data_IF_432024656146
#
_entry.id   IF_432024656146
#
_cell.length_a   1.000
_cell.length_b   1.000
_cell.length_c   1.000
_cell.angle_alpha   90.00
_cell.angle_beta   90.00
_cell.angle_gamma   90.00
#
_symmetry.space_group_name_H-M   'P 1'
#
loop_
_entity.id
_entity.type
_entity.pdbx_description
1 polymer ?
#
# COMPACT_ATOMS: atom_id res chain seq x y z
N UNK A 1 -15.55 -16.54 2.31
CA UNK A 1 -15.80 -16.26 1.80
C UNK A 1 -15.27 -15.88 0.89
N UNK A 2 -15.28 -15.69 1.88
CA UNK A 2 -14.52 -14.68 1.56
C UNK A 2 -14.30 -15.30 0.30
N UNK A 3 -15.30 -16.08 -0.31
CA UNK A 3 -15.19 -16.38 -1.37
C UNK A 3 -13.83 -16.32 -2.21
N UNK A 4 -13.60 -15.31 -1.39
CA UNK A 4 -12.65 -14.62 -2.44
C UNK A 4 -11.17 -14.97 -2.07
N UNK A 5 -10.72 -16.44 -2.04
CA UNK A 5 -9.53 -16.89 -1.36
C UNK A 5 -8.66 -16.03 -0.82
N UNK A 6 -7.29 -15.85 -1.73
CA UNK A 6 -6.32 -14.90 -0.91
C UNK A 6 -6.62 -13.60 -0.45
N UNK A 7 -7.33 -13.24 -1.01
CA UNK A 7 -8.03 -11.45 -0.39
C UNK A 7 -8.86 -12.03 0.78
N UNK A 8 -8.84 -11.25 1.79
CA UNK A 8 -9.96 -11.20 2.47
C UNK A 8 -11.16 -10.29 2.28
N UNK A 9 -12.53 -10.79 2.85
CA UNK A 9 -13.45 -9.54 2.50
C UNK A 9 -13.56 -8.24 2.29
N UNK A 10 -12.56 -8.05 3.54
CA UNK A 10 -12.27 -6.36 3.62
C UNK A 10 -11.72 -5.99 1.92
N UNK A 11 -11.73 -6.60 1.08
CA UNK A 11 -11.17 -6.42 -0.53
C UNK A 11 -12.50 -6.23 -1.50
N UNK A 12 -13.39 -5.76 -0.61
CA UNK A 12 -14.76 -5.79 -1.56
C UNK A 12 -15.46 -6.66 -2.27
N UNK A 13 -14.83 -8.37 -2.10
CA UNK A 13 -15.38 -9.15 -3.13
C UNK A 13 -14.61 -9.50 -4.28
N UNK A 14 -13.45 -8.51 -4.51
CA UNK A 14 -12.66 -8.48 -6.03
C UNK A 14 -12.75 -10.49 -6.29
N UNK A 15 -13.26 -9.99 -7.50
CA UNK A 15 -13.42 -11.54 -8.41
C UNK A 15 -11.39 -12.17 -8.37
N UNK A 16 -11.35 -13.17 -7.70
CA UNK A 16 -10.02 -13.75 -7.62
C UNK A 16 -9.29 -13.60 -8.99
N UNK A 17 -9.74 -13.77 -10.46
CA UNK A 17 -9.19 -13.79 -11.47
C UNK A 17 -8.46 -12.43 -11.91
N UNK A 18 -9.72 -11.62 -11.07
CA UNK A 18 -9.13 -9.73 -11.40
C UNK A 18 -8.33 -9.20 -9.98
N UNK A 19 -8.18 -9.91 -9.17
CA UNK A 19 -7.09 -9.80 -8.25
C UNK A 19 -5.76 -9.01 -8.55
N UNK A 20 -5.06 -7.90 -8.09
CA UNK A 20 -3.52 -7.88 -8.33
C UNK A 20 -2.83 -7.49 -7.27
N UNK A 21 -3.37 -8.28 -6.07
CA UNK A 21 -2.40 -8.83 -4.94
C UNK A 21 -2.63 -10.04 -3.90
N UNK A 22 -1.77 -10.23 -3.45
CA UNK A 22 -1.77 -11.66 -2.85
C UNK A 22 -1.36 -11.78 -1.36
N UNK A 23 -1.92 -12.51 -0.39
CA UNK A 23 -1.69 -12.17 1.19
C UNK A 23 -0.45 -12.95 1.06
N UNK A 24 0.86 -12.54 1.88
CA UNK A 24 1.97 -12.65 1.96
C UNK A 24 1.83 -13.88 3.31
N UNK A 25 0.74 -13.96 3.83
CA UNK A 25 0.78 -14.52 5.70
C UNK A 25 1.59 -13.75 6.56
N UNK A 26 2.07 -12.20 6.45
CA UNK A 26 2.55 -11.61 7.32
C UNK A 26 2.07 -10.24 7.80
N UNK A 27 1.95 -9.51 8.79
CA UNK A 27 1.41 -8.91 9.55
C UNK A 27 2.38 -7.90 10.14
N UNK A 28 1.71 -6.71 9.97
CA UNK A 28 2.91 -5.44 11.00
C UNK A 28 2.09 -4.74 11.95
N UNK A 29 1.36 -4.75 13.07
CA UNK A 29 0.96 -4.06 13.80
C UNK A 29 -0.57 -4.93 13.18
N UNK A 30 -1.02 -5.65 12.86
CA UNK A 30 -2.66 -6.28 12.35
C UNK A 30 -2.68 -5.41 11.17
N UNK A 31 -1.61 -5.12 10.18
CA UNK A 31 -2.07 -4.77 9.32
C UNK A 31 -1.44 -6.11 8.24
N UNK A 32 -2.49 -6.49 7.06
CA UNK A 32 -2.19 -7.72 6.24
C UNK A 32 -1.08 -7.13 5.18
N UNK A 33 0.34 -7.60 5.04
CA UNK A 33 0.86 -7.38 3.87
C UNK A 33 0.76 -8.51 2.88
N UNK A 34 0.77 -7.68 1.29
CA UNK A 34 0.10 -8.02 0.85
C UNK A 34 1.22 -8.26 -0.79
N UNK A 35 1.15 -8.75 -1.58
CA UNK A 35 2.62 -8.84 -2.66
C UNK A 35 1.88 -8.94 -3.72
N UNK A 36 2.45 -8.06 -4.50
CA UNK A 36 1.67 -7.99 -5.99
C UNK A 36 1.90 -8.56 -7.07
N UNK A 37 0.48 -9.17 -7.40
CA UNK A 37 0.85 -10.06 -8.51
C UNK A 37 0.29 -9.60 -9.49
N UNK A 38 0.11 -8.74 -10.26
CA UNK A 38 -0.68 -7.93 -11.20
C UNK A 38 0.13 -6.62 -12.05
N UNK A 39 -0.31 -6.29 -13.12
CA UNK A 39 0.92 -5.24 -13.59
C UNK A 39 0.51 -3.86 -13.95
N UNK A 40 -1.22 -4.08 -13.76
CA UNK A 40 -1.85 -3.09 -13.47
C UNK A 40 -1.75 -2.00 -12.34
N UNK A 41 -2.85 -1.12 -12.98
CA UNK A 41 -3.06 0.08 -11.89
C UNK A 41 -3.34 -0.31 -10.42
N UNK A 42 -2.49 -0.91 -9.44
CA UNK A 42 -2.55 -1.50 -8.53
C UNK A 42 -3.14 -0.92 -7.17
N UNK A 43 -2.69 0.34 -6.60
CA UNK A 43 -3.32 1.03 -5.73
C UNK A 43 -4.85 1.72 -6.16
N UNK A 44 -5.24 1.77 -7.45
CA UNK A 44 -6.64 2.38 -7.45
C UNK A 44 -7.61 0.79 -6.98
N UNK A 45 -6.69 -0.59 -7.66
CA UNK A 45 -7.37 -1.57 -7.52
C UNK A 45 -7.60 -2.26 -6.03
N UNK A 46 -6.58 -1.93 -4.97
CA UNK A 46 -6.55 -1.83 -3.87
C UNK A 46 -8.19 -0.45 -3.10
N UNK A 47 -7.56 0.77 -3.49
CA UNK A 47 -8.74 1.10 -2.89
C UNK A 47 -10.16 1.31 -3.37
N UNK A 48 -10.46 0.75 -4.26
CA UNK A 48 -11.78 0.72 -4.67
C UNK A 48 -12.57 -0.60 -4.40
N UNK A 49 -11.56 -1.69 -3.85
CA UNK A 49 -11.92 -2.49 -3.58
C UNK A 49 -12.43 -3.05 -2.05
N UNK A 50 -12.11 -1.82 -1.50
CA UNK A 50 -12.67 -1.77 0.07
C UNK A 50 -13.58 -0.29 0.21
N UNK A 51 -14.57 -1.05 1.17
CA UNK A 51 -15.37 -0.23 1.67
C UNK A 51 -15.34 0.07 3.09
N UNK A 52 -14.74 -0.79 3.82
CA UNK A 52 -14.16 -0.93 5.16
C UNK A 52 -13.25 0.07 5.61
N UNK A 53 -12.36 0.87 6.65
CA UNK A 53 -11.43 1.03 6.94
C UNK A 53 -10.54 0.01 7.12
N UNK A 54 -9.38 0.25 6.20
CA UNK A 54 -8.40 -0.52 6.67
C UNK A 54 -7.23 0.21 6.31
N UNK A 55 -5.92 -0.86 6.40
CA UNK A 55 -4.23 -0.22 6.04
C UNK A 55 -3.86 -1.83 5.73
N UNK A 56 -3.31 -1.66 4.28
CA UNK A 56 -2.55 -2.31 3.93
C UNK A 56 -1.26 -1.91 3.30
N UNK A 57 -0.28 -3.11 3.56
CA UNK A 57 0.75 -3.14 3.48
C UNK A 57 1.39 -3.77 1.97
N UNK A 58 2.05 -2.82 1.42
CA UNK A 58 2.41 -3.68 -0.31
C UNK A 58 3.66 -3.79 -0.39
N UNK A 59 3.78 -5.11 -0.88
CA UNK A 59 5.27 -5.49 -0.79
C UNK A 59 5.65 -6.17 -2.11
N UNK A 60 6.80 -5.81 -2.65
CA UNK A 60 7.24 -6.43 -4.49
C UNK A 60 7.83 -8.15 -3.43
N UNK A 61 8.05 -8.74 -4.35
CA UNK A 61 9.23 -10.13 -4.32
C UNK A 61 10.29 -10.08 -4.94
N UNK A 62 11.34 -9.97 -3.98
CA UNK A 62 12.71 -10.14 -4.54
C UNK A 62 13.37 -11.12 -5.42
N UNK A 63 14.15 -11.17 -5.67
CA UNK A 63 14.43 -12.68 -6.68
C UNK A 63 15.09 -13.79 -6.31
N UNK A 64 15.29 -13.38 -4.59
CA UNK A 64 15.81 -14.21 -3.51
C UNK A 64 14.81 -14.81 -2.89
N UNK A 65 13.48 -14.29 -3.16
CA UNK A 65 12.21 -14.48 -2.65
C UNK A 65 11.96 -14.10 -1.05
N UNK A 66 12.77 -12.84 -0.87
CA UNK A 66 12.19 -11.54 0.48
C UNK A 66 11.48 -10.76 -0.21
N UNK A 67 10.79 -10.37 0.54
CA UNK A 67 9.63 -9.15 0.37
C UNK A 67 10.37 -8.03 1.07
N UNK A 68 9.96 -6.85 -0.29
CA UNK A 68 10.59 -5.45 0.37
C UNK A 68 8.85 -5.02 0.35
N UNK A 69 8.68 -4.15 1.90
CA UNK A 69 7.15 -3.31 1.55
C UNK A 69 7.82 -2.02 1.27
N UNK A 70 6.93 -1.02 0.32
CA UNK A 70 7.05 -0.01 -0.53
C UNK A 70 5.91 0.97 -0.42
N UNK A 71 4.76 0.03 -0.22
CA UNK A 71 3.59 1.41 -0.12
C UNK A 71 2.83 0.75 0.85
N UNK A 72 2.29 2.00 1.77
CA UNK A 72 0.79 1.84 2.64
C UNK A 72 -0.21 2.11 1.96
N UNK A 73 -0.86 1.71 1.75
CA UNK A 73 -2.51 2.06 1.37
C UNK A 73 -3.61 1.83 2.67
N UNK A 74 -3.98 2.96 3.07
CA UNK A 74 -5.20 3.20 3.83
C UNK A 74 -6.45 3.89 3.31
N UNK A 75 -7.31 3.06 3.58
CA UNK A 75 -8.73 3.60 3.04
C UNK A 75 -9.74 3.82 4.01
N UNK A 76 -10.59 4.71 3.97
CA UNK A 76 -11.32 5.01 5.18
C UNK A 76 -12.67 5.04 4.55
N UNK A 77 -13.46 3.77 4.83
CA UNK A 77 -14.64 4.13 4.62
C UNK A 77 -14.70 4.08 3.15
N UNK A 78 -13.91 3.67 2.10
CA UNK A 78 -13.89 4.22 0.67
C UNK A 78 -14.52 5.23 -0.10
N UNK A 79 -14.22 6.35 0.67
CA UNK A 79 -14.44 8.03 0.84
C UNK A 79 -13.50 8.55 0.36
N UNK A 80 -12.14 8.58 1.51
CA UNK A 80 -11.45 8.82 1.36
C UNK A 80 -10.23 7.67 1.83
N UNK A 81 -9.09 7.82 1.36
CA UNK A 81 -7.72 6.97 1.30
C UNK A 81 -6.26 8.08 1.63
N UNK A 82 -5.43 7.32 1.87
CA UNK A 82 -4.11 7.76 2.01
C UNK A 82 -3.25 6.80 1.23
N UNK A 83 -2.24 7.20 0.16
CA UNK A 83 -1.52 6.39 -0.62
C UNK A 83 0.15 6.34 0.24
N UNK A 84 1.12 5.68 0.70
CA UNK A 84 2.37 6.26 1.06
C UNK A 84 2.92 5.58 0.03
N UNK A 85 4.07 6.14 -0.29
CA UNK A 85 5.49 5.72 -1.06
C UNK A 85 6.32 5.82 -0.66
N UNK A 86 7.05 4.32 -0.09
CA UNK A 86 8.43 4.19 0.23
C UNK A 86 9.54 4.09 -0.47
N UNK A 87 10.59 5.17 -0.22
CA UNK A 87 11.76 4.55 -1.23
C UNK A 87 12.51 4.79 -0.02
N UNK A 88 13.77 4.08 -0.37
CA UNK A 88 14.63 3.64 0.77
C UNK A 88 16.36 3.39 -0.47
N UNK A 89 17.00 3.80 0.51
CA UNK A 89 18.63 4.08 0.26
C UNK A 89 19.17 2.54 -0.16
N UNK A 90 20.39 2.46 -0.32
CA UNK A 90 21.26 1.39 -0.50
C UNK A 90 21.51 0.30 0.69
N UNK A 91 21.40 1.08 1.99
CA UNK A 91 21.18 0.67 3.26
C UNK A 91 19.78 0.03 3.97
N UNK A 92 18.83 0.16 3.23
CA UNK A 92 17.76 -0.20 3.69
C UNK A 92 16.89 1.25 4.24
N UNK A 93 17.41 2.38 4.56
CA UNK A 93 16.87 3.06 5.17
C UNK A 93 16.22 4.16 4.41
N UNK A 94 15.21 4.61 5.13
CA UNK A 94 14.27 5.75 4.65
C UNK A 94 14.68 6.62 4.20
N UNK A 95 14.23 6.93 2.45
CA UNK A 95 14.79 8.48 2.06
C UNK A 95 13.80 9.39 2.49
N UNK A 96 13.75 10.31 3.20
CA UNK A 96 12.89 11.37 3.32
C UNK A 96 12.20 12.35 2.15
N UNK A 97 11.49 12.84 2.55
CA UNK A 97 10.18 13.15 1.92
C UNK A 97 11.17 14.46 0.71
N UNK A 98 11.29 14.77 0.00
CA UNK A 98 11.97 15.87 -0.69
C UNK A 98 11.13 16.85 -1.95
N UNK A 99 9.95 16.31 -1.88
CA UNK A 99 8.83 16.91 -3.00
C UNK A 99 8.75 15.77 -4.18
N UNK A 100 9.67 15.45 -4.11
CA UNK A 100 9.88 14.65 -5.46
C UNK A 100 10.01 12.73 -6.04
N UNK A 101 9.82 12.50 -6.83
CA UNK A 101 9.40 10.92 -6.28
C UNK A 101 11.04 10.02 -5.97
N UNK A 102 11.92 11.10 -5.81
CA UNK A 102 13.33 10.32 -5.53
C UNK A 102 13.03 10.28 -3.53
N UNK A 103 11.95 10.82 -3.41
CA UNK A 103 12.09 10.89 -1.41
C UNK A 103 10.64 10.23 -1.68
N UNK A 104 10.81 9.65 0.01
CA UNK A 104 9.27 9.36 0.11
C UNK A 104 8.14 10.10 0.34
N UNK A 105 6.90 9.74 -0.11
CA UNK A 105 6.28 10.49 -0.33
C UNK A 105 4.93 10.33 -0.30
N UNK A 106 3.60 11.15 0.01
CA UNK A 106 2.15 10.30 0.10
C UNK A 106 1.55 11.02 -0.53
N UNK A 107 -0.02 10.40 -0.96
CA UNK A 107 -0.98 11.06 -2.45
C UNK A 107 -2.51 11.05 -1.30
N UNK A 108 -3.36 11.66 -1.17
CA UNK A 108 -4.44 11.33 -0.93
C UNK A 108 -5.41 10.97 -1.76
N UNK A 109 -6.03 10.15 -1.47
CA UNK A 109 -7.52 9.59 -2.55
C UNK A 109 -8.42 10.12 -1.88
N UNK A 110 -9.27 10.61 -3.21
CA UNK A 110 -11.07 10.35 -2.85
C UNK A 110 -11.78 10.09 -3.28
N UNK A 111 -13.14 9.79 -3.19
CA UNK A 111 -14.22 8.87 -3.98
C UNK A 111 -14.16 10.13 -5.34
N UNK A 112 -14.59 10.08 -6.29
CA UNK A 112 -15.10 10.41 -7.67
C UNK A 112 -16.59 10.38 -7.69
N UNK A 113 -17.08 11.57 -8.68
CA UNK A 113 -18.92 11.59 -8.96
C UNK A 113 -19.13 10.12 -9.34
N UNK A 114 -18.11 9.43 -10.25
CA UNK A 114 -18.81 8.01 -10.76
C UNK A 114 -18.71 6.51 -9.55
N UNK A 115 -18.26 7.48 -8.32
CA UNK A 115 -18.28 5.96 -7.18
C UNK A 115 -16.84 5.66 -7.70
N UNK A 116 -16.18 5.38 -8.56
CA UNK A 116 -14.34 5.53 -8.32
C UNK A 116 -13.50 6.39 -7.20
N UNK A 117 -12.74 5.12 -6.30
CA UNK A 117 -11.36 6.54 -5.81
C UNK A 117 -10.68 6.73 -7.26
N UNK A 118 -9.89 7.80 -6.77
CA UNK A 118 -8.87 8.52 -7.44
C UNK A 118 -7.71 9.56 -6.74
N UNK A 119 -6.78 9.78 -7.05
CA UNK A 119 -5.93 10.64 -6.30
C UNK A 119 -6.23 12.11 -6.23
N UNK A 120 -6.53 12.80 -4.60
CA UNK A 120 -7.03 14.01 -5.02
C UNK A 120 -6.08 15.21 -5.79
N UNK A 121 -6.88 15.97 -6.29
CA UNK A 121 -5.77 17.05 -7.37
C UNK A 121 -5.30 17.90 -5.94
N UNK A 122 -3.83 18.41 -6.24
CA UNK A 122 -3.68 19.34 -5.34
C UNK A 122 -3.60 20.60 -6.65
N UNK A 123 -3.55 21.43 -5.32
CA UNK A 123 -3.66 22.93 -6.10
C UNK A 123 -2.55 22.85 -7.42
N UNK A 124 -3.13 24.19 -8.16
CA UNK A 124 -1.95 24.47 -9.20
C UNK A 124 -0.78 24.81 -9.40
N UNK A 125 0.08 24.45 -9.28
CA UNK A 125 1.48 24.67 -9.24
C UNK A 125 2.08 24.45 -8.18
N UNK A 126 1.34 23.65 -7.27
CA UNK A 126 2.23 22.42 -6.15
C UNK A 126 2.55 21.52 -6.43
N UNK A 127 3.48 20.92 -5.86
CA UNK A 127 4.27 19.68 -6.33
C UNK A 127 3.12 18.24 -5.73
N UNK A 128 3.00 17.34 -6.34
CA UNK A 128 1.59 16.42 -6.21
C UNK A 128 2.02 15.84 -4.94
N UNK A 129 3.52 15.66 -4.32
CA UNK A 129 4.10 14.89 -3.52
C UNK A 129 3.67 15.66 -2.51
N UNK A 130 3.17 14.48 -1.39
CA UNK A 130 2.82 15.52 0.30
C UNK A 130 3.66 14.26 1.23
N UNK A 131 4.29 15.20 2.20
CA UNK A 131 5.01 14.47 3.31
C UNK A 131 4.27 13.20 3.90
N UNK A 132 4.98 12.19 4.25
CA UNK A 132 4.22 11.21 5.12
C UNK A 132 3.37 11.43 6.68
N UNK A 133 2.20 11.41 6.31
CA UNK A 133 1.48 11.67 7.28
C UNK A 133 1.93 11.22 8.86
N UNK A 134 2.43 12.29 10.12
CA UNK A 134 2.99 11.59 10.98
C UNK A 134 2.40 10.58 11.64
N UNK A 135 0.94 10.18 11.64
CA UNK A 135 0.62 8.81 12.19
C UNK A 135 0.89 7.64 10.98
N UNK A 136 1.25 7.79 10.52
CA UNK A 136 2.21 6.34 9.68
C UNK A 136 3.68 6.72 10.13
N UNK A 137 4.59 7.14 10.75
CA UNK A 137 5.61 7.12 11.46
C UNK A 137 6.21 6.04 12.37
N UNK A 138 5.25 5.98 13.11
CA UNK A 138 5.87 4.49 14.09
C UNK A 138 5.41 3.10 12.88
N UNK A 139 4.98 3.26 12.03
CA UNK A 139 4.66 1.80 11.28
C UNK A 139 5.41 2.26 9.93
N UNK A 140 5.96 2.79 9.40
CA UNK A 140 7.32 3.55 8.74
C UNK A 140 8.46 2.59 9.44
N UNK A 141 8.64 3.13 10.45
CA UNK A 141 9.97 2.66 11.26
C UNK A 141 9.87 0.68 11.44
N UNK A 142 8.69 0.27 11.35
CA UNK A 142 8.32 -0.67 11.63
C UNK A 142 8.57 -1.73 10.36
N UNK A 143 8.10 -1.06 9.50
CA UNK A 143 8.27 -1.06 7.91
C UNK A 143 9.72 -1.45 7.79
N UNK A 144 10.83 -0.46 8.33
CA UNK A 144 12.17 -0.30 7.43
C UNK A 144 12.59 -1.61 8.21
N UNK A 145 12.38 -1.77 9.62
CA UNK A 145 12.87 -3.01 10.54
C UNK A 145 12.88 -4.55 9.99
N UNK A 146 11.01 -4.57 9.17
CA UNK A 146 10.73 -5.64 8.60
C UNK A 146 11.48 -6.07 7.50
N UNK A 147 11.75 -5.02 6.14
CA UNK A 147 12.61 -4.71 5.24
C UNK A 147 13.98 -5.30 5.34
N UNK A 148 14.76 -4.71 6.41
CA UNK A 148 15.83 -5.50 6.41
C UNK A 148 16.32 -6.88 7.07
N UNK A 149 15.17 -7.23 7.75
CA UNK A 149 15.41 -8.33 8.39
C UNK A 149 14.77 -9.96 7.10
N UNK A 150 14.68 -9.34 5.96
CA UNK A 150 15.20 -10.14 4.47
C UNK A 150 13.76 -11.31 4.93
N UNK A 151 12.47 -10.95 4.93
CA UNK A 151 11.31 -12.32 5.02
C UNK A 151 10.79 -12.67 4.00
N UNK A 152 10.52 -13.73 3.76
CA UNK A 152 9.87 -14.31 2.61
C UNK A 152 8.60 -14.68 3.14
N UNK A 153 7.59 -15.14 1.74
CA UNK A 153 6.32 -15.32 1.92
C UNK A 153 5.93 -16.43 2.89
N UNK A 154 5.37 -16.52 3.73
CA UNK A 154 5.09 -17.55 4.70
C UNK A 154 4.46 -18.65 4.17
N UNK A 155 5.01 -20.06 4.38
CA UNK A 155 4.26 -21.11 4.16
C UNK A 155 2.91 -21.44 4.61
N UNK A 156 2.01 -21.98 4.41
CA UNK A 156 0.85 -22.54 5.25
C UNK A 156 1.24 -24.04 5.27
#
# INVERSE_FOLDING_TARGET
MGANGSYDKNLGGVPKDKRTHTETGHTIDGHKVLVQTGNENQTKNIMNSNSDNSVYLIAKQNEDGTLTILNINANNGHKIGTEVNLVFDANGNIVPFNGKKSGSHSHQWEERPNGDMGRKPVTKGQNSHLPIPDVFKPLVNKIVKFNKQKNKIKKK
#
